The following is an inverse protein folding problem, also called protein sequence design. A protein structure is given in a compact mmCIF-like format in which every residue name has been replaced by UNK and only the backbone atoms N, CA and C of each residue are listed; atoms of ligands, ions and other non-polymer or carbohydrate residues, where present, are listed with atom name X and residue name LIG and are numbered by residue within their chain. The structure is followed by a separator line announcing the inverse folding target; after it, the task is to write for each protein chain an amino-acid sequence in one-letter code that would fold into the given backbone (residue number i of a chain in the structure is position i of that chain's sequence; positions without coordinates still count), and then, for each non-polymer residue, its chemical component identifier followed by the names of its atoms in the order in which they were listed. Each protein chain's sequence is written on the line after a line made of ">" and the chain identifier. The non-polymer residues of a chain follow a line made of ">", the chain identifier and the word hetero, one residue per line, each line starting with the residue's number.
data_IF_238600209622
#
_entry.id   IF_238600209622
#
_cell.length_a   1.000
_cell.length_b   1.000
_cell.length_c   1.000
_cell.angle_alpha   90.00
_cell.angle_beta   90.00
_cell.angle_gamma   90.00
#
_symmetry.space_group_name_H-M   'P 1'
#
loop_
_entity.id
_entity.type
_entity.pdbx_description
1 polymer ?
#
# COMPACT_ATOMS: atom_id res chain seq x y z
N UNK A 1 6.49 -11.36 -0.27
CA UNK A 1 5.87 -10.36 -0.01
C UNK A 1 4.52 -10.34 -0.54
N UNK A 2 3.87 -8.59 0.04
CA UNK A 2 2.75 -8.85 -0.53
C UNK A 2 2.01 -8.47 -2.11
N UNK A 3 3.19 -7.85 -2.41
CA UNK A 3 3.48 -7.84 -4.05
C UNK A 3 2.94 -8.91 -4.81
N UNK A 4 3.63 -10.09 -5.20
CA UNK A 4 3.95 -11.15 -5.16
C UNK A 4 2.11 -11.50 -5.12
N UNK A 5 1.20 -11.65 -4.22
CA UNK A 5 0.30 -11.69 -4.08
C UNK A 5 -0.78 -10.78 -4.93
N UNK A 6 -0.40 -9.59 -5.08
CA UNK A 6 -1.33 -8.76 -5.56
C UNK A 6 -0.79 -8.97 -7.38
N UNK A 7 -0.05 -9.31 -7.55
CA UNK A 7 0.46 -10.04 -8.97
C UNK A 7 -0.28 -10.83 -9.49
N UNK A 8 -0.49 -12.09 -8.48
CA UNK A 8 -1.33 -13.10 -8.91
C UNK A 8 -3.08 -12.63 -8.76
N UNK A 9 -3.08 -11.80 -8.07
CA UNK A 9 -4.80 -11.01 -8.18
C UNK A 9 -4.89 -10.41 -9.19
N UNK A 10 -4.33 -9.80 -10.17
CA UNK A 10 -4.14 -9.08 -11.03
C UNK A 10 -4.36 -8.00 -10.42
N UNK A 11 -3.54 -7.30 -9.44
CA UNK A 11 -3.74 -5.82 -9.34
C UNK A 11 -2.01 -5.39 -9.66
N UNK A 12 -1.44 -5.91 -10.01
CA UNK A 12 0.04 -5.60 -11.05
C UNK A 12 0.66 -4.00 -10.91
N UNK A 13 -0.12 -3.92 -11.67
CA UNK A 13 -0.81 -2.16 -12.38
C UNK A 13 -0.63 -1.09 -11.09
N UNK A 14 -1.35 -1.90 -9.85
CA UNK A 14 -1.08 -0.39 -8.84
C UNK A 14 -0.50 -1.10 -7.85
N UNK A 15 0.11 -1.89 -7.41
CA UNK A 15 0.85 -2.80 -6.47
C UNK A 15 2.27 -2.49 -7.21
N UNK A 16 3.14 -1.85 -7.83
CA UNK A 16 4.35 -2.20 -8.82
C UNK A 16 5.43 -2.55 -7.58
N UNK A 17 5.86 -3.81 -8.29
CA UNK A 17 7.33 -4.24 -7.37
C UNK A 17 8.43 -3.62 -7.90
N UNK A 18 8.77 -2.17 -7.43
CA UNK A 18 9.66 -1.13 -8.25
C UNK A 18 10.29 -0.36 -6.81
N UNK A 19 11.46 -0.16 -6.19
CA UNK A 19 11.50 0.91 -6.14
C UNK A 19 11.45 2.27 -5.83
N UNK A 20 10.71 3.04 -5.44
CA UNK A 20 10.57 4.92 -5.85
C UNK A 20 11.09 5.72 -4.95
N UNK A 21 10.80 5.60 -3.55
CA UNK A 21 11.30 6.69 -2.76
C UNK A 21 11.63 6.05 -1.83
N UNK A 22 12.48 6.60 -0.35
CA UNK A 22 12.57 6.28 0.79
C UNK A 22 11.88 7.32 1.78
N UNK A 23 10.65 6.90 2.80
CA UNK A 23 10.26 7.95 3.40
C UNK A 23 10.02 7.44 4.50
N UNK A 24 9.94 8.83 5.50
CA UNK A 24 9.95 8.84 7.03
C UNK A 24 8.20 8.22 7.21
N UNK A 25 8.04 7.02 7.32
CA UNK A 25 6.50 7.47 8.41
C UNK A 25 6.40 6.01 9.41
N UNK A 26 5.04 5.94 9.78
CA UNK A 26 5.22 5.03 10.85
C UNK A 26 5.73 3.70 11.07
N UNK A 27 6.24 3.11 10.22
CA UNK A 27 6.74 1.71 9.93
C UNK A 27 8.40 1.72 10.41
N UNK A 28 8.96 3.31 9.97
CA UNK A 28 10.22 3.15 10.72
C UNK A 28 11.03 2.81 12.06
N UNK A 29 10.21 3.43 13.31
CA UNK A 29 10.06 3.16 14.51
C UNK A 29 9.86 1.49 14.85
N UNK A 30 9.10 1.13 13.85
CA UNK A 30 8.85 -0.72 14.06
C UNK A 30 10.08 -1.28 13.81
N UNK A 31 10.62 -0.97 12.58
CA UNK A 31 12.05 -1.17 11.98
C UNK A 31 13.35 -1.07 12.97
N UNK A 32 13.25 0.05 13.34
CA UNK A 32 14.30 0.02 13.94
C UNK A 32 14.20 -0.50 15.33
N UNK A 33 13.16 -1.47 15.85
CA UNK A 33 12.98 -2.06 17.05
C UNK A 33 13.03 -3.92 16.51
N UNK A 34 13.52 -3.89 15.16
CA UNK A 34 13.66 -5.56 14.57
C UNK A 34 12.26 -5.81 14.00
N UNK A 35 11.33 -4.84 14.08
CA UNK A 35 10.31 -5.76 13.92
C UNK A 35 9.77 -5.38 12.62
N UNK A 36 9.62 -6.79 11.43
CA UNK A 36 9.37 -6.44 9.50
C UNK A 36 8.34 -6.06 9.91
N UNK A 37 8.58 -4.39 9.35
CA UNK A 37 6.98 -3.77 8.99
C UNK A 37 7.30 -2.90 7.24
N UNK A 38 6.05 -2.69 6.75
CA UNK A 38 5.87 -2.14 5.84
C UNK A 38 5.01 -1.16 5.25
N UNK A 39 5.15 -0.07 4.52
CA UNK A 39 3.70 0.74 4.36
C UNK A 39 3.22 0.45 3.02
N UNK A 40 1.99 0.54 2.63
CA UNK A 40 1.06 0.25 1.63
C UNK A 40 0.90 1.42 1.35
N UNK A 41 1.95 2.62 0.22
CA UNK A 41 1.56 4.69 0.20
C UNK A 41 1.34 4.30 -1.34
N UNK A 42 0.39 5.55 -1.91
CA UNK A 42 0.69 5.64 -2.98
C UNK A 42 0.96 7.79 -2.67
N UNK A 43 2.62 7.79 -4.09
CA UNK A 43 3.02 8.99 -3.81
C UNK A 43 2.25 9.97 -5.41
N UNK A 44 1.65 9.21 -6.11
CA UNK A 44 0.93 10.00 -7.55
C UNK A 44 -0.77 10.63 -6.93
N UNK A 45 -0.47 10.52 -6.06
CA UNK A 45 -1.87 11.31 -5.53
C UNK A 45 -1.97 12.67 -4.86
N UNK A 46 -2.45 13.29 -6.26
CA UNK A 46 -2.71 14.68 -6.19
C UNK A 46 -3.37 15.93 -5.00
N UNK A 47 -3.94 15.06 -4.51
CA UNK A 47 -4.60 16.14 -3.39
C UNK A 47 -4.08 15.48 -2.00
N UNK A 48 -3.34 14.76 -1.56
CA UNK A 48 -2.56 14.97 -0.58
C UNK A 48 -2.07 16.78 0.21
N UNK A 49 -2.10 16.60 1.64
CA UNK A 49 -2.44 18.15 2.62
C UNK A 49 -3.15 19.14 1.42
N UNK A 50 -4.54 18.59 0.77
CA UNK A 50 -4.89 19.86 0.15
C UNK A 50 -6.83 20.10 0.70
N UNK A 51 -7.25 20.95 0.82
CA UNK A 51 -8.65 20.95 1.05
C UNK A 51 -9.41 20.10 0.02
N UNK A 52 -9.11 19.34 -1.06
CA UNK A 52 -9.51 18.34 -1.88
C UNK A 52 -9.36 16.98 -1.13
N UNK A 53 -8.60 16.83 -0.88
CA UNK A 53 -8.40 15.44 0.04
C UNK A 53 -10.27 15.30 0.92
N UNK A 54 -10.72 14.86 -0.07
CA UNK A 54 -12.53 14.84 -0.25
C UNK A 54 -12.69 13.10 -0.17
N UNK A 55 -13.98 12.75 0.92
CA UNK A 55 -14.51 11.21 0.39
C UNK A 55 -14.88 10.83 -1.20
N UNK A 56 -15.10 11.99 -1.90
CA UNK A 56 -15.60 12.22 -3.48
C UNK A 56 -14.10 11.22 -4.08
N UNK A 57 -12.70 11.23 -3.41
CA UNK A 57 -11.50 10.47 -3.91
C UNK A 57 -11.35 9.15 -3.53
N UNK A 58 -12.42 8.51 -2.95
CA UNK A 58 -12.17 7.17 -2.13
C UNK A 58 -12.92 6.36 -3.30
N UNK A 59 -12.23 5.26 -4.06
CA UNK A 59 -12.09 3.86 -5.00
C UNK A 59 -12.61 2.66 -3.98
N UNK A 60 -13.48 2.49 -4.48
CA UNK A 60 -13.45 0.95 -4.08
C UNK A 60 -12.85 -0.10 -4.45
N UNK A 61 -12.21 0.24 -5.76
CA UNK A 61 -11.47 -0.50 -6.70
C UNK A 61 -10.19 -0.33 -5.55
N UNK A 62 -9.56 0.62 -5.71
CA UNK A 62 -8.48 1.13 -4.40
C UNK A 62 -8.67 0.21 -3.48
N UNK A 63 -9.40 0.49 -2.91
CA UNK A 63 -9.42 -0.45 -1.17
C UNK A 63 -9.16 -1.68 -1.62
N UNK A 64 -10.08 -2.49 -2.01
CA UNK A 64 -10.59 -3.70 -2.38
C UNK A 64 -8.83 -4.59 -3.28
N UNK A 65 -8.68 -3.49 -4.09
CA UNK A 65 -7.10 -4.29 -4.29
C UNK A 65 -6.09 -4.10 -3.15
N UNK A 66 -6.08 -3.20 -2.69
CA UNK A 66 -4.81 -3.55 -1.12
C UNK A 66 -5.23 -4.50 0.26
N UNK A 67 -7.10 -4.24 0.16
CA UNK A 67 -7.43 -4.98 0.99
C UNK A 67 -7.63 -6.87 0.99
N UNK A 68 -7.81 -7.20 -0.40
CA UNK A 68 -7.58 -8.66 -0.92
C UNK A 68 -6.35 -8.83 -0.88
N UNK A 69 -5.04 -7.97 -1.51
CA UNK A 69 -4.15 -8.56 -1.44
C UNK A 69 -3.38 -8.50 -0.16
N UNK A 70 -3.56 -7.93 0.88
CA UNK A 70 -2.92 -8.09 2.59
C UNK A 70 -3.99 -9.04 3.28
N UNK A 71 -5.37 -9.60 2.88
CA UNK A 71 -5.92 -10.37 3.66
C UNK A 71 -5.60 -11.97 2.84
N UNK A 72 -5.30 -12.02 1.68
CA UNK A 72 -5.00 -13.16 1.09
C UNK A 72 -3.38 -13.69 1.64
N UNK A 73 -2.35 -12.45 1.40
CA UNK A 73 -1.07 -12.53 2.38
C UNK A 73 -0.93 -12.97 3.42
N UNK A 74 -2.07 -12.58 4.59
CA UNK A 74 -2.08 -13.46 5.61
C UNK A 74 -2.72 -14.70 5.83
N UNK A 75 -3.64 -14.78 4.93
CA UNK A 75 -4.20 -16.32 5.03
C UNK A 75 -3.43 -17.32 4.92
N UNK A 76 -2.33 -17.03 3.73
CA UNK A 76 -1.56 -18.05 3.21
C UNK A 76 -0.18 -17.55 4.44
N UNK A 77 0.21 -17.50 5.09
CA UNK A 77 1.31 -17.20 5.64
C UNK A 77 1.20 -18.05 6.80
#
# INVERSE_FOLDING_TARGET
>A
MPWGIAGQLGYGERIIPQAKYAMEDDHIPFMRRGIPSVDMIDFDYPYWHTTQDTPDKVSAESLEAIGRTLEVWLEIR
#
